data_IF_264898886064
#
_entry.id   IF_264898886064
#
_cell.length_a   1.000
_cell.length_b   1.000
_cell.length_c   1.000
_cell.angle_alpha   90.00
_cell.angle_beta   90.00
_cell.angle_gamma   90.00
#
_symmetry.space_group_name_H-M   'P 1'
#
loop_
_entity.id
_entity.type
_entity.pdbx_description
1 polymer ?
#
# COMPACT_ATOMS: atom_id res chain seq x y z
N UNK A 1 11.57 -8.13 20.87
CA UNK A 1 11.66 -7.80 19.86
C UNK A 1 12.93 -7.91 18.96
N UNK A 2 12.82 -9.65 18.45
CA UNK A 2 13.76 -10.28 17.48
C UNK A 2 12.85 -10.45 16.21
N UNK A 3 12.38 -9.48 15.52
CA UNK A 3 12.23 -9.98 14.22
C UNK A 3 13.56 -10.71 13.35
N UNK A 4 13.73 -11.82 12.92
CA UNK A 4 15.13 -12.46 12.78
C UNK A 4 15.38 -11.96 11.61
N UNK A 5 16.01 -10.96 12.11
CA UNK A 5 16.58 -10.08 10.45
C UNK A 5 17.46 -10.60 9.47
N UNK A 6 17.17 -11.01 8.77
CA UNK A 6 17.62 -11.42 7.49
C UNK A 6 19.35 -11.15 7.65
N UNK A 7 20.04 -11.98 7.49
CA UNK A 7 21.70 -11.79 7.55
C UNK A 7 22.27 -10.96 6.14
N UNK A 8 23.25 -10.08 6.51
CA UNK A 8 23.97 -9.52 5.31
C UNK A 8 23.61 -10.66 4.16
N UNK A 9 24.39 -12.01 4.04
CA UNK A 9 24.27 -12.87 3.10
C UNK A 9 22.80 -12.83 2.59
N UNK A 10 21.56 -13.43 3.49
CA UNK A 10 20.38 -13.17 3.24
C UNK A 10 19.62 -12.41 2.28
N UNK A 11 20.63 -10.93 2.91
CA UNK A 11 19.76 -9.87 2.25
C UNK A 11 20.11 -9.95 0.53
N UNK A 12 21.79 -10.28 0.80
CA UNK A 12 22.13 -10.43 -0.93
C UNK A 12 21.36 -10.96 -1.79
N UNK A 13 21.18 -12.67 -1.21
CA UNK A 13 20.95 -13.62 -1.64
C UNK A 13 19.34 -13.80 -2.13
N UNK A 14 18.69 -12.71 -1.14
CA UNK A 14 16.85 -12.31 -1.61
C UNK A 14 17.40 -11.51 -2.57
N UNK A 15 17.98 -10.61 -2.66
CA UNK A 15 18.39 -9.76 -4.07
C UNK A 15 18.39 -10.45 -5.45
N UNK A 16 19.57 -11.20 -5.23
CA UNK A 16 19.62 -12.70 -6.43
C UNK A 16 17.99 -13.19 -6.60
N UNK A 17 17.48 -13.47 -5.59
CA UNK A 17 16.38 -14.72 -6.11
C UNK A 17 15.51 -13.94 -6.23
N UNK A 18 15.34 -12.50 -6.06
CA UNK A 18 13.85 -12.34 -6.44
C UNK A 18 14.14 -10.99 -7.33
N UNK A 19 15.45 -10.65 -8.29
CA UNK A 19 15.51 -9.82 -8.84
C UNK A 19 14.51 -9.82 -10.51
N UNK A 20 14.62 -11.07 -10.91
CA UNK A 20 13.88 -11.66 -11.89
C UNK A 20 12.49 -11.27 -11.58
N UNK A 21 11.84 -11.70 -10.80
CA UNK A 21 10.39 -11.16 -10.17
C UNK A 21 9.79 -10.00 -10.13
N UNK A 22 10.85 -9.42 -9.58
CA UNK A 22 10.96 -7.66 -9.97
C UNK A 22 10.84 -7.10 -10.85
N UNK A 23 11.75 -7.51 -11.79
CA UNK A 23 11.66 -7.25 -13.69
C UNK A 23 10.80 -7.60 -14.16
N UNK A 24 9.92 -9.05 -13.94
CA UNK A 24 8.81 -9.50 -14.27
C UNK A 24 7.32 -8.86 -13.76
N UNK A 25 7.17 -8.51 -12.75
CA UNK A 25 6.36 -7.44 -12.60
C UNK A 25 6.39 -6.10 -13.13
N UNK A 26 7.64 -5.35 -13.68
CA UNK A 26 7.46 -4.84 -14.86
C UNK A 26 6.66 -4.98 -16.27
N UNK A 27 7.00 -6.18 -16.90
CA UNK A 27 6.72 -6.99 -17.92
C UNK A 27 5.20 -7.47 -18.37
N UNK A 28 4.77 -7.69 -16.97
CA UNK A 28 3.41 -8.64 -16.74
C UNK A 28 2.31 -7.57 -16.88
N UNK A 29 1.91 -7.36 -18.04
CA UNK A 29 0.66 -7.02 -18.28
C UNK A 29 -0.80 -7.44 -17.01
N UNK A 30 -0.31 -8.12 -16.36
CA UNK A 30 -0.84 -9.18 -15.34
C UNK A 30 -1.05 -8.01 -13.87
N UNK A 31 -1.90 -6.74 -13.96
CA UNK A 31 -2.95 -6.06 -12.99
C UNK A 31 -3.51 -7.35 -12.34
N UNK A 32 -4.29 -6.86 -11.23
CA UNK A 32 -5.46 -7.44 -11.02
C UNK A 32 -6.81 -7.55 -11.90
N UNK A 33 -6.65 -8.87 -12.78
CA UNK A 33 -7.59 -8.76 -14.12
C UNK A 33 -7.56 -9.87 -14.70
N UNK A 34 -6.05 -10.61 -14.79
CA UNK A 34 -5.88 -11.87 -15.65
C UNK A 34 -6.71 -12.96 -15.20
N UNK A 35 -7.77 -13.41 -14.46
CA UNK A 35 -9.03 -14.14 -14.21
C UNK A 35 -10.02 -13.12 -14.53
N UNK A 36 -10.22 -12.44 -15.32
CA UNK A 36 -11.42 -11.83 -14.77
C UNK A 36 -12.55 -11.78 -16.83
N UNK A 37 -13.48 -11.92 -16.23
CA UNK A 37 -14.53 -12.06 -15.25
C UNK A 37 -14.18 -13.38 -14.58
N UNK A 38 -14.56 -13.93 -13.30
CA UNK A 38 -14.44 -14.72 -12.68
C UNK A 38 -15.53 -15.91 -12.86
N UNK A 39 -15.27 -17.04 -13.32
CA UNK A 39 -15.83 -18.34 -13.44
C UNK A 39 -17.10 -18.35 -12.32
N UNK A 40 -18.19 -18.09 -12.30
CA UNK A 40 -19.43 -17.90 -11.48
C UNK A 40 -20.46 -17.47 -12.48
N UNK A 41 -21.81 -17.84 -12.57
CA UNK A 41 -23.18 -17.96 -13.87
C UNK A 41 -22.68 -16.65 -13.71
N UNK A 42 -22.38 -15.98 -14.56
CA UNK A 42 -22.48 -14.35 -15.26
C UNK A 42 -23.24 -13.70 -15.48
N UNK A 43 -24.40 -14.08 -15.73
CA UNK A 43 -25.97 -13.32 -16.66
C UNK A 43 -26.24 -12.83 -15.60
N UNK A 44 -26.51 -12.66 -14.27
CA UNK A 44 -27.05 -11.60 -13.85
C UNK A 44 -26.79 -10.47 -13.16
N UNK A 45 -25.35 -11.31 -12.85
CA UNK A 45 -24.32 -9.93 -12.22
C UNK A 45 -23.85 -9.34 -13.04
N UNK A 46 -23.51 -9.23 -14.38
CA UNK A 46 -23.64 -8.37 -15.53
C UNK A 46 -24.61 -7.63 -15.53
N UNK A 47 -25.86 -8.16 -15.87
CA UNK A 47 -27.21 -7.43 -15.42
C UNK A 47 -27.13 -6.22 -15.05
N UNK A 48 -26.92 -6.84 -14.08
CA UNK A 48 -27.17 -5.53 -12.62
C UNK A 48 -25.88 -4.71 -12.50
N UNK A 49 -24.78 -5.05 -12.81
CA UNK A 49 -23.57 -3.91 -13.42
C UNK A 49 -23.92 -3.20 -14.18
N UNK A 50 -24.62 -3.63 -15.78
CA UNK A 50 -25.51 -3.14 -17.06
C UNK A 50 -26.33 -1.53 -16.79
N UNK A 51 -26.75 -2.26 -15.44
CA UNK A 51 -28.52 -1.41 -15.22
C UNK A 51 -27.50 0.06 -13.78
N UNK A 52 -26.61 -0.74 -13.17
CA UNK A 52 -25.56 -0.07 -12.51
C UNK A 52 -24.95 1.60 -13.17
N UNK A 53 -24.15 0.70 -14.27
CA UNK A 53 -24.01 1.54 -15.61
C UNK A 53 -24.28 2.61 -16.23
N UNK A 54 -25.50 2.09 -16.98
CA UNK A 54 -26.36 2.67 -17.00
C UNK A 54 -27.06 3.90 -16.46
N UNK A 55 -27.17 3.53 -15.20
CA UNK A 55 -27.71 4.60 -14.25
C UNK A 55 -26.63 5.37 -13.49
N UNK A 56 -25.07 5.29 -14.06
CA UNK A 56 -24.17 5.97 -13.74
C UNK A 56 -23.55 6.71 -14.72
N UNK A 57 -23.59 6.27 -15.84
CA UNK A 57 -23.49 7.27 -16.76
C UNK A 57 -25.02 8.40 -17.58
N UNK A 58 -25.87 8.10 -17.06
CA UNK A 58 -26.62 9.43 -17.09
C UNK A 58 -26.23 10.76 -16.45
N UNK A 59 -25.69 10.35 -15.23
CA UNK A 59 -25.09 11.16 -14.20
C UNK A 59 -23.43 11.64 -14.55
N UNK A 60 -22.67 10.68 -14.57
CA UNK A 60 -21.58 11.50 -15.52
C UNK A 60 -21.67 12.41 -16.75
N UNK A 61 -22.47 11.58 -17.84
CA UNK A 61 -22.72 12.79 -18.88
C UNK A 61 -23.21 14.08 -18.93
N UNK A 62 -24.16 14.03 -17.39
CA UNK A 62 -24.71 15.48 -17.21
C UNK A 62 -23.25 16.26 -16.43
N UNK A 63 -22.54 15.55 -15.84
CA UNK A 63 -21.44 15.84 -14.74
C UNK A 63 -19.71 16.61 -16.43
N UNK A 64 -19.71 15.70 -17.08
CA UNK A 64 -19.21 15.84 -18.22
C UNK A 64 -19.47 17.02 -19.28
N UNK A 65 -20.78 17.40 -19.32
CA UNK A 65 -21.00 18.43 -20.44
C UNK A 65 -21.27 19.29 -19.50
N UNK A 66 -21.33 19.70 -17.55
CA UNK A 66 -20.60 20.60 -17.39
C UNK A 66 -18.93 20.67 -17.21
N UNK A 67 -18.77 19.72 -17.11
CA UNK A 67 -17.09 19.86 -17.24
C UNK A 67 -15.81 19.99 -18.40
N UNK A 68 -16.73 19.44 -19.26
CA UNK A 68 -15.79 19.43 -20.79
C UNK A 68 -16.47 20.98 -21.06
N UNK A 69 -17.48 21.74 -20.70
CA UNK A 69 -17.75 23.37 -21.01
C UNK A 69 -16.61 24.19 -19.79
N UNK A 70 -16.14 23.80 -18.89
CA UNK A 70 -15.32 24.85 -18.11
C UNK A 70 -13.60 24.30 -18.63
N UNK A 71 -13.60 23.55 -19.46
CA UNK A 71 -12.21 23.38 -19.69
C UNK A 71 -11.62 24.15 -20.99
N UNK A 72 -12.05 24.59 -22.09
CA UNK A 72 -12.40 25.01 -23.20
C UNK A 72 -12.05 26.22 -23.58
N UNK A 73 -11.99 27.49 -22.71
CA UNK A 73 -10.99 28.79 -23.23
C UNK A 73 -10.60 29.66 -22.24
N UNK A 74 -9.09 29.84 -22.56
CA UNK A 74 -8.37 30.84 -21.54
C UNK A 74 -8.67 32.45 -21.86
N UNK A 75 -9.66 32.32 -20.06
CA UNK A 75 -9.65 33.30 -20.13
C UNK A 75 -8.40 34.94 -19.85
N UNK A 76 -8.86 35.49 -21.22
CA UNK A 76 -8.27 36.58 -21.36
C UNK A 76 -9.32 38.02 -21.11
N UNK A 77 -9.28 38.57 -19.97
CA UNK A 77 -10.44 39.88 -19.61
C UNK A 77 -9.68 41.29 -19.94
N UNK A 78 -10.81 41.42 -20.48
CA UNK A 78 -10.13 43.30 -21.20
C UNK A 78 -11.30 43.80 -19.92
N UNK A 79 -10.60 45.33 -19.52
CA UNK A 79 -11.53 46.30 -18.63
C UNK A 79 -11.80 47.12 -20.08
N UNK A 80 -13.13 47.46 -19.44
CA UNK A 80 -13.91 48.20 -19.88
C UNK A 80 -15.01 48.91 -19.34
N UNK A 81 -15.04 50.54 -19.25
CA UNK A 81 -15.44 50.99 -18.95
C UNK A 81 -17.09 51.37 -19.30
N UNK A 82 -17.62 50.96 -18.42
CA UNK A 82 -19.27 50.71 -18.47
C UNK A 82 -19.86 52.31 -18.58
N UNK A 83 -20.83 52.99 -18.73
CA UNK A 83 -21.64 54.50 -19.14
C UNK A 83 -21.65 54.99 -18.28
N UNK A 84 -21.79 53.95 -16.96
CA UNK A 84 -22.09 54.90 -15.23
C UNK A 84 -20.36 55.35 -14.88
N UNK A 85 -19.71 55.03 -15.65
CA UNK A 85 -18.51 55.26 -15.09
C UNK A 85 -17.94 54.40 -13.93
N UNK A 86 -18.19 52.89 -13.72
CA UNK A 86 -17.79 51.57 -13.16
C UNK A 86 -16.68 51.11 -14.20
N UNK A 87 -16.03 49.74 -13.79
CA UNK A 87 -15.10 49.14 -14.74
C UNK A 87 -15.90 48.15 -14.46
N UNK A 88 -16.01 47.11 -15.69
CA UNK A 88 -16.22 46.07 -15.66
C UNK A 88 -15.22 45.09 -16.51
N UNK A 89 -15.35 43.69 -16.04
CA UNK A 89 -14.31 42.83 -17.02
C UNK A 89 -15.40 42.34 -18.25
N UNK A 90 -14.79 42.16 -19.19
CA UNK A 90 -15.79 41.07 -20.36
C UNK A 90 -14.41 40.27 -20.87
N UNK A 91 -14.69 39.40 -21.44
CA UNK A 91 -14.02 38.14 -22.23
C UNK A 91 -13.14 38.85 -23.36
N UNK A 92 -11.96 38.92 -23.87
CA UNK A 92 -11.97 39.76 -25.53
C UNK A 92 -12.55 38.72 -26.64
N UNK A 93 -13.11 37.47 -26.58
CA UNK A 93 -13.25 37.00 -27.88
C UNK A 93 -14.50 35.90 -27.24
N UNK A 94 -15.23 36.10 -26.95
CA UNK A 94 -17.04 36.36 -26.75
C UNK A 94 -17.88 37.06 -25.91
N UNK A 95 -19.04 37.98 -26.34
CA UNK A 95 -19.99 37.96 -26.06
C UNK A 95 -20.23 38.19 -24.82
N UNK A 96 -20.16 36.29 -24.05
CA UNK A 96 -20.67 36.01 -23.09
C UNK A 96 -20.04 36.54 -21.60
N UNK A 97 -20.75 37.22 -20.55
CA UNK A 97 -19.96 38.68 -19.52
C UNK A 97 -20.40 37.23 -19.00
N UNK A 98 -19.51 37.42 -17.56
CA UNK A 98 -20.03 36.51 -16.71
C UNK A 98 -21.55 36.00 -15.90
N UNK A 99 -22.10 34.91 -16.04
CA UNK A 99 -23.13 34.14 -15.37
C UNK A 99 -23.02 33.44 -15.66
N UNK A 100 -22.16 32.19 -15.86
CA UNK A 100 -22.40 30.78 -15.25
C UNK A 100 -22.73 29.69 -16.93
N UNK A 101 -22.08 30.59 -18.13
CA UNK A 101 -22.52 29.86 -19.26
C UNK A 101 -21.48 28.89 -20.29
N UNK A 102 -22.12 28.11 -21.24
CA UNK A 102 -20.68 27.50 -22.15
C UNK A 102 -19.76 27.48 -22.61
N UNK A 103 -18.99 27.43 -23.45
CA UNK A 103 -17.99 27.70 -23.90
C UNK A 103 -16.82 26.21 -24.91
N UNK A 104 -16.47 26.15 -26.00
CA UNK A 104 -16.17 24.89 -26.44
C UNK A 104 -14.82 24.46 -26.79
N UNK A 105 -14.42 23.42 -26.72
CA UNK A 105 -12.86 22.74 -26.50
C UNK A 105 -12.33 22.81 -28.22
N UNK A 106 -10.83 23.46 -28.33
CA UNK A 106 -10.07 22.99 -29.32
C UNK A 106 -10.22 21.76 -30.26
N UNK A 107 -10.34 21.75 -31.55
CA UNK A 107 -10.86 19.94 -32.60
C UNK A 107 -9.28 19.14 -32.54
N UNK A 108 -8.25 19.50 -31.78
CA UNK A 108 -6.91 19.05 -31.92
C UNK A 108 -6.97 17.64 -30.78
N UNK A 109 -8.52 17.55 -30.06
CA UNK A 109 -8.49 16.75 -29.04
C UNK A 109 -10.03 15.92 -29.53
N UNK A 110 -9.98 14.87 -29.45
CA UNK A 110 -11.78 14.17 -29.30
C UNK A 110 -11.54 13.72 -27.78
N UNK A 111 -12.23 13.76 -27.26
CA UNK A 111 -12.91 13.29 -26.30
C UNK A 111 -13.29 12.07 -26.09
N UNK A 112 -13.66 11.67 -27.24
CA UNK A 112 -14.55 9.73 -27.13
C UNK A 112 -13.21 9.13 -27.92
N UNK A 113 -11.68 9.37 -27.93
CA UNK A 113 -10.87 9.40 -28.48
C UNK A 113 -9.71 8.10 -27.29
N UNK A 114 -10.43 7.14 -27.08
CA UNK A 114 -9.62 5.97 -26.16
C UNK A 114 -8.24 5.44 -26.90
N UNK A 115 -7.46 6.94 -26.89
CA UNK A 115 -6.19 6.23 -27.11
C UNK A 115 -5.55 5.57 -26.49
N UNK A 116 -4.54 4.44 -27.48
CA UNK A 116 -3.44 3.30 -27.15
C UNK A 116 -2.69 4.42 -25.62
N UNK A 117 -3.25 4.49 -24.07
CA UNK A 117 -2.51 4.95 -23.63
C UNK A 117 -1.37 3.68 -23.31
N UNK A 118 -0.24 3.51 -23.41
CA UNK A 118 1.14 2.61 -22.75
C UNK A 118 0.79 2.53 -21.20
N UNK A 119 0.32 0.69 -21.25
CA UNK A 119 -0.45 0.52 -20.21
C UNK A 119 0.45 1.28 -18.87
N UNK A 120 -0.17 2.14 -17.90
CA UNK A 120 0.49 3.04 -16.80
C UNK A 120 1.78 1.99 -15.79
N UNK A 121 2.92 2.20 -15.91
CA UNK A 121 4.26 1.67 -15.81
C UNK A 121 4.30 2.26 -14.66
N UNK A 122 4.28 0.65 -13.61
CA UNK A 122 3.90 1.07 -12.43
C UNK A 122 5.07 1.63 -11.67
N UNK A 123 4.77 2.61 -11.32
CA UNK A 123 6.18 3.60 -11.25
C UNK A 123 6.99 3.33 -9.77
N UNK A 124 6.03 3.02 -9.00
CA UNK A 124 6.77 2.32 -7.60
C UNK A 124 7.95 1.16 -7.98
N UNK A 125 7.22 0.59 -9.10
CA UNK A 125 8.09 -1.26 -9.07
C UNK A 125 9.61 -0.43 -10.10
N UNK A 126 9.49 0.62 -11.36
CA UNK A 126 10.17 1.20 -11.93
C UNK A 126 11.27 2.05 -10.68
N UNK A 127 10.88 2.83 -9.84
CA UNK A 127 11.40 3.74 -9.06
C UNK A 127 12.60 2.69 -7.67
N UNK A 128 11.54 1.83 -7.47
CA UNK A 128 12.36 0.42 -6.49
C UNK A 128 13.95 -0.44 -6.92
N UNK A 129 13.75 -0.02 -8.70
CA UNK A 129 14.69 -1.19 -9.58
C UNK A 129 15.70 0.31 -9.68
N UNK A 130 15.18 1.05 -10.01
CA UNK A 130 16.22 2.23 -10.05
C UNK A 130 17.18 2.46 -9.50
N UNK A 131 16.28 2.32 -8.18
CA UNK A 131 17.16 3.15 -6.62
C UNK A 131 17.91 2.03 -6.64
N UNK A 132 17.76 0.66 -6.58
CA UNK A 132 18.51 -0.69 -5.88
C UNK A 132 19.75 -0.77 -6.79
N UNK A 133 19.75 -0.57 -8.67
CA UNK A 133 20.36 -0.75 -9.31
C UNK A 133 21.47 0.38 -8.99
N UNK A 134 20.90 1.83 -8.67
CA UNK A 134 22.00 3.26 -8.22
C UNK A 134 22.59 2.51 -6.93
N UNK A 135 22.23 2.26 -5.86
CA UNK A 135 22.49 1.49 -4.64
C UNK A 135 24.05 0.25 -5.14
N UNK A 136 23.45 -0.45 -5.50
CA UNK A 136 24.20 -2.01 -5.30
C UNK A 136 25.44 -1.57 -6.84
N UNK A 137 24.85 -0.69 -7.62
CA UNK A 137 26.29 -0.18 -8.26
C UNK A 137 27.05 0.43 -8.28
N UNK A 138 27.35 1.55 -7.49
CA UNK A 138 27.54 2.60 -6.90
C UNK A 138 28.36 1.88 -5.77
N UNK A 139 28.21 1.16 -5.31
CA UNK A 139 28.78 0.46 -3.56
C UNK A 139 29.92 -0.50 -4.57
N UNK A 140 29.29 -1.48 -5.53
CA UNK A 140 30.01 -2.48 -6.29
C UNK A 140 31.41 -1.69 -7.02
N UNK A 141 31.02 -0.54 -7.48
CA UNK A 141 32.04 0.73 -8.29
C UNK A 141 33.41 0.79 -7.32
N UNK A 142 32.52 0.95 -6.51
CA UNK A 142 33.22 2.15 -5.00
C UNK A 142 34.81 0.58 -4.77
N UNK A 143 34.10 -0.35 -4.13
CA UNK A 143 34.99 -1.04 -3.30
C UNK A 143 35.98 -1.74 -4.64
N UNK A 144 35.38 -2.14 -5.86
CA UNK A 144 36.43 -2.48 -6.69
C UNK A 144 37.10 -1.89 -7.56
N UNK A 145 36.80 0.25 -7.35
CA UNK A 145 37.68 0.90 -7.41
C UNK A 145 39.05 0.82 -6.68
N UNK A 146 38.91 0.29 -5.62
CA UNK A 146 40.03 0.11 -4.31
C UNK A 146 40.70 -1.38 -4.63
N UNK A 147 40.57 -2.28 -5.42
CA UNK A 147 41.04 -3.14 -5.75
C UNK A 147 42.23 -3.38 -6.58
N UNK A 148 43.27 -4.54 -6.92
CA UNK A 148 43.78 -4.13 -8.22
C UNK A 148 43.12 -4.90 -9.19
N UNK A 149 42.10 -5.24 -9.44
CA UNK A 149 41.31 -5.58 -10.35
C UNK A 149 40.34 -4.44 -11.43
N UNK A 150 40.56 -3.60 -10.51
CA UNK A 150 39.33 -2.46 -10.99
C UNK A 150 38.06 -2.55 -11.03
N UNK A 151 37.21 -1.90 -11.52
CA UNK A 151 35.77 -2.33 -12.02
C UNK A 151 35.75 -3.52 -12.89
N UNK A 152 35.93 -4.08 -13.83
CA UNK A 152 36.34 -5.25 -14.54
C UNK A 152 36.38 -6.65 -13.29
N UNK A 153 36.99 -6.63 -12.15
CA UNK A 153 36.49 -7.61 -11.12
C UNK A 153 34.96 -8.04 -10.98
N UNK A 154 33.68 -7.05 -11.49
CA UNK A 154 32.54 -7.81 -10.91
C UNK A 154 31.45 -7.92 -12.13
N UNK A 155 32.04 -7.16 -12.96
CA UNK A 155 31.15 -7.49 -14.30
C UNK A 155 31.80 -7.64 -15.69
N UNK A 156 33.19 -7.66 -15.16
CA UNK A 156 34.03 -8.40 -16.66
C UNK A 156 34.54 -7.71 -17.37
N UNK A 157 34.67 -7.41 -18.81
CA UNK A 157 35.02 -6.42 -19.59
C UNK A 157 34.00 -6.20 -20.30
N UNK A 158 32.50 -6.92 -20.19
CA UNK A 158 31.39 -6.18 -21.11
C UNK A 158 30.16 -6.09 -20.21
N UNK A 159 30.38 -4.40 -20.59
CA UNK A 159 29.01 -3.90 -19.98
C UNK A 159 28.01 -4.59 -20.09
N UNK A 160 27.36 -5.52 -20.64
CA UNK A 160 25.87 -6.20 -20.50
C UNK A 160 26.21 -6.90 -18.78
N UNK A 161 27.73 -7.33 -18.84
CA UNK A 161 27.54 -7.99 -17.56
C UNK A 161 27.32 -6.94 -16.33
N UNK A 162 27.29 -6.17 -16.33
CA UNK A 162 26.69 -4.87 -15.34
C UNK A 162 25.39 -4.86 -14.77
N UNK A 163 24.63 -6.29 -14.40
CA UNK A 163 23.34 -6.29 -13.78
C UNK A 163 23.30 -6.36 -12.48
N UNK A 164 22.60 -6.26 -11.59
CA UNK A 164 22.16 -5.91 -9.81
C UNK A 164 22.37 -7.54 -9.60
N UNK A 165 21.95 -8.66 -9.97
CA UNK A 165 22.16 -10.23 -9.59
C UNK A 165 23.97 -10.47 -9.76
N UNK A 166 24.19 -9.46 -10.46
CA UNK A 166 25.82 -9.68 -10.42
C UNK A 166 26.95 -8.95 -9.59
N UNK A 167 26.27 -7.57 -8.89
CA UNK A 167 27.13 -6.46 -8.31
C UNK A 167 26.66 -7.59 -6.71
N UNK A 168 25.26 -7.74 -6.52
CA UNK A 168 24.82 -8.62 -5.34
C UNK A 168 26.10 -9.65 -5.10
N UNK A 169 26.10 -10.73 -5.83
CA UNK A 169 26.35 -12.18 -6.30
C UNK A 169 28.53 -11.87 -5.65
N UNK A 170 28.69 -10.54 -6.39
CA UNK A 170 30.04 -9.69 -5.63
C UNK A 170 30.56 -9.45 -4.79
N UNK A 171 29.61 -9.38 -4.29
CA UNK A 171 29.46 -7.74 -3.17
C UNK A 171 29.25 -9.81 -1.74
N UNK A 172 28.79 -10.48 -2.05
CA UNK A 172 28.71 -11.73 -1.70
C UNK A 172 29.69 -12.24 -1.13
N UNK A 173 30.31 -12.91 -1.66
CA UNK A 173 31.90 -12.98 -2.50
C UNK A 173 32.66 -12.60 -1.30
N UNK A 174 32.39 -11.14 -1.42
CA UNK A 174 33.27 -10.66 -0.47
C UNK A 174 33.21 -10.66 1.46
N UNK A 175 31.84 -11.18 1.80
CA UNK A 175 31.98 -11.57 2.88
C UNK A 175 32.75 -12.47 3.57
N UNK A 176 32.60 -13.51 2.32
CA UNK A 176 33.65 -14.95 2.51
C UNK A 176 34.80 -14.87 2.87
N UNK A 177 35.55 -13.52 2.23
CA UNK A 177 37.17 -13.45 2.29
C UNK A 177 37.68 -13.04 3.40
N UNK A 178 37.04 -13.30 4.50
CA UNK A 178 37.24 -13.05 5.95
C UNK A 178 38.41 -11.75 5.94
N UNK A 179 38.64 -11.11 6.84
CA UNK A 179 39.22 -10.04 7.43
C UNK A 179 40.78 -10.10 7.12
N UNK A 180 41.27 -9.20 5.93
CA UNK A 180 41.77 -8.99 5.34
C UNK A 180 42.75 -7.53 6.34
N UNK A 181 42.27 -6.68 6.89
CA UNK A 181 42.41 -5.30 6.91
C UNK A 181 41.18 -4.72 7.51
N UNK A 182 41.92 -3.45 8.74
CA UNK A 182 40.62 -2.57 9.33
C UNK A 182 39.82 -2.35 8.53
N UNK A 183 39.66 -1.67 7.28
CA UNK A 183 38.83 -1.30 6.13
C UNK A 183 37.96 -1.74 6.18
N UNK A 184 37.89 -4.00 6.17
CA UNK A 184 37.41 -4.57 5.83
C UNK A 184 35.65 -4.47 6.64
N UNK A 185 35.67 -4.62 7.81
CA UNK A 185 34.86 -4.27 8.67
C UNK A 185 34.01 -3.28 8.44
N UNK A 186 34.32 -1.91 7.94
CA UNK A 186 33.74 -0.73 7.70
C UNK A 186 33.19 -0.94 6.60
N UNK A 187 33.74 -2.03 5.64
CA UNK A 187 33.06 -2.51 4.12
C UNK A 187 32.11 -2.96 4.64
N UNK A 188 32.14 -4.56 5.34
CA UNK A 188 31.18 -5.34 5.16
C UNK A 188 30.01 -4.33 6.42
N UNK A 189 30.17 -3.41 6.82
CA UNK A 189 29.09 -3.16 7.34
C UNK A 189 28.35 -1.79 6.66
N UNK A 190 28.76 -1.50 5.86
CA UNK A 190 28.45 -0.74 4.55
C UNK A 190 28.03 -1.51 3.18
N UNK A 191 28.15 -2.50 3.36
CA UNK A 191 27.62 -4.07 2.62
C UNK A 191 26.39 -4.21 3.30
N UNK A 192 26.60 -4.51 4.36
CA UNK A 192 25.33 -5.03 5.43
C UNK A 192 23.71 -3.82 5.23
N UNK A 193 24.12 -2.31 5.48
CA UNK A 193 23.05 -1.91 5.09
C UNK A 193 22.58 -1.39 3.51
N UNK A 194 23.48 -1.21 2.56
CA UNK A 194 22.69 -1.38 1.30
C UNK A 194 22.12 -2.85 0.95
N UNK A 195 22.73 -3.82 1.34
CA UNK A 195 21.61 -5.40 1.06
C UNK A 195 20.71 -4.96 1.67
N UNK A 196 20.46 -4.66 3.06
CA UNK A 196 19.03 -4.59 3.97
C UNK A 196 18.39 -3.94 3.08
N UNK A 197 18.53 -2.41 2.77
CA UNK A 197 17.86 -1.57 1.74
C UNK A 197 17.03 -1.82 1.05
N UNK A 198 18.33 -2.77 0.47
CA UNK A 198 17.77 -3.06 -1.18
C UNK A 198 16.82 -4.27 -0.77
N UNK A 199 16.68 -5.43 -0.04
CA UNK A 199 15.99 -5.80 0.29
C UNK A 199 14.72 -5.91 0.54
N UNK A 200 14.78 -4.31 1.56
CA UNK A 200 13.58 -4.11 1.91
C UNK A 200 12.58 -3.42 0.90
N UNK A 201 13.14 -2.61 -0.11
CA UNK A 201 12.66 -2.58 -0.89
C UNK A 201 11.86 -3.87 -1.84
N UNK A 202 12.44 -4.65 -2.06
CA UNK A 202 12.00 -5.73 -3.06
C UNK A 202 11.04 -5.99 -2.21
N UNK A 203 11.46 -6.26 -0.48
CA UNK A 203 9.60 -6.90 0.03
C UNK A 203 9.12 -5.97 -0.38
N UNK A 204 9.03 -4.75 0.24
CA UNK A 204 7.63 -3.64 0.20
C UNK A 204 7.15 -3.80 -1.77
N UNK A 205 7.90 -3.75 -2.51
CA UNK A 205 7.79 -3.50 -3.75
C UNK A 205 6.49 -5.12 -4.30
N UNK A 206 7.05 -6.23 -3.61
CA UNK A 206 6.65 -7.63 -4.22
C UNK A 206 5.71 -7.68 -3.36
N UNK A 207 5.54 -7.13 -2.16
CA UNK A 207 4.72 -7.52 -0.58
C UNK A 207 5.23 -8.49 -0.57
N UNK A 208 6.48 -9.41 -0.59
CA UNK A 208 6.83 -10.56 0.18
C UNK A 208 7.38 -10.58 1.69
N UNK A 209 7.62 -9.03 1.89
CA UNK A 209 8.34 -8.91 3.40
C UNK A 209 7.35 -9.34 4.56
N UNK A 210 8.00 -9.47 5.41
CA UNK A 210 7.37 -10.26 6.51
C UNK A 210 7.11 -8.97 7.82
N UNK A 211 5.71 -8.45 7.77
CA UNK A 211 4.95 -7.31 8.19
C UNK A 211 4.20 -7.67 9.31
N UNK A 212 4.96 -7.26 10.47
CA UNK A 212 3.67 -7.42 11.92
C UNK A 212 3.13 -5.83 12.54
N UNK A 213 1.75 -6.01 12.28
CA UNK A 213 1.45 -5.09 12.69
C UNK A 213 0.05 -5.39 13.87
N UNK A 214 -0.12 -3.91 14.90
CA UNK A 214 -1.46 -4.57 15.66
C UNK A 214 -2.49 -4.44 15.02
N UNK A 215 -3.81 -5.26 15.62
CA UNK A 215 -5.04 -5.31 14.92
C UNK A 215 -6.05 -4.13 15.38
N UNK A 216 -5.80 -2.78 14.97
CA UNK A 216 -6.76 -1.92 15.43
C UNK A 216 -8.17 -2.39 15.49
N UNK A 217 -8.67 -1.91 16.71
CA UNK A 217 -9.98 -2.33 17.33
C UNK A 217 -10.39 -4.30 17.36
N UNK A 218 -9.15 -4.73 17.48
CA UNK A 218 -9.53 -6.33 17.46
C UNK A 218 -8.61 -6.19 19.25
N UNK A 219 -9.30 -6.06 20.11
CA UNK A 219 -8.48 -6.72 21.53
C UNK A 219 -8.78 -8.14 21.66
N UNK A 220 -7.49 -8.95 22.42
CA UNK A 220 -7.52 -10.13 22.76
C UNK A 220 -9.20 -10.36 23.31
N UNK A 221 -9.38 -11.38 23.42
CA UNK A 221 -11.06 -12.31 23.85
C UNK A 221 -10.75 -12.49 25.17
N UNK A 222 -9.34 -12.68 25.48
CA UNK A 222 -9.09 -13.39 26.69
C UNK A 222 -8.66 -12.16 27.61
N UNK A 223 -7.90 -11.44 27.52
CA UNK A 223 -7.16 -10.61 28.31
C UNK A 223 -7.35 -9.40 27.54
N UNK A 224 -8.04 -8.61 26.89
CA UNK A 224 -8.55 -7.39 26.01
C UNK A 224 -7.04 -6.48 25.44
N UNK A 225 -5.77 -7.14 25.52
CA UNK A 225 -4.89 -6.84 24.94
C UNK A 225 -4.41 -6.74 23.61
N UNK A 226 -3.76 -6.07 23.00
CA UNK A 226 -3.13 -6.25 21.58
C UNK A 226 -2.88 -7.66 21.09
N UNK A 227 -3.92 -7.46 19.83
CA UNK A 227 -3.23 -8.54 19.01
C UNK A 227 -2.56 -8.32 17.93
N UNK A 228 -1.51 -8.73 17.18
CA UNK A 228 -0.10 -8.45 16.30
C UNK A 228 -0.65 -9.08 15.70
N UNK A 229 -0.80 -8.89 14.63
CA UNK A 229 -0.46 -9.90 12.88
C UNK A 229 0.43 -10.07 12.52
N UNK A 230 1.10 -11.20 11.93
CA UNK A 230 2.41 -11.56 11.32
C UNK A 230 2.14 -12.13 10.18
N UNK A 231 1.92 -10.93 8.95
CA UNK A 231 2.02 -11.72 7.22
C UNK A 231 3.50 -11.04 6.42
N UNK A 232 3.16 -12.58 5.53
CA UNK A 232 4.38 -13.04 4.83
C UNK A 232 4.05 -12.93 3.30
N UNK A 233 4.27 -12.44 2.22
CA UNK A 233 3.37 -12.02 1.26
C UNK A 233 2.48 -12.34 1.07
N UNK A 234 1.50 -11.64 2.36
CA UNK A 234 -0.10 -11.24 1.99
C UNK A 234 -0.50 -12.79 3.02
N UNK A 235 0.51 -13.51 3.21
CA UNK A 235 -0.47 -15.00 4.18
C UNK A 235 0.45 -14.72 5.44
N UNK A 236 -0.80 -14.52 6.23
CA UNK A 236 -1.16 -14.77 8.18
C UNK A 236 -0.17 -16.16 8.29
N UNK A 237 0.82 -15.67 9.06
CA UNK A 237 2.23 -16.52 9.34
C UNK A 237 1.68 -16.89 10.92
N UNK A 238 1.27 -16.06 11.96
CA UNK A 238 0.88 -15.79 12.91
C UNK A 238 0.21 -15.11 13.32
N UNK A 239 -0.72 -14.93 14.52
CA UNK A 239 -1.38 -14.06 15.35
C UNK A 239 -0.52 -14.17 16.68
N UNK A 240 0.25 -13.24 18.06
CA UNK A 240 0.26 -12.91 18.92
C UNK A 240 -0.33 -11.70 19.42
N UNK A 241 -0.40 -12.46 21.02
CA UNK A 241 -0.79 -11.57 21.77
C UNK A 241 0.18 -10.52 22.62
N UNK A 242 0.17 -9.53 22.71
CA UNK A 242 1.06 -8.05 23.48
C UNK A 242 1.34 -8.81 24.94
N UNK A 243 0.17 -8.89 25.33
CA UNK A 243 0.07 -8.98 27.00
C UNK A 243 0.95 -9.95 27.67
N UNK A 244 1.60 -11.27 27.04
CA UNK A 244 2.18 -12.05 27.37
C UNK A 244 1.86 -13.41 28.35
N UNK A 245 2.66 -13.69 28.94
CA UNK A 245 2.51 -15.03 29.96
C UNK A 245 1.66 -15.22 31.22
N UNK A 246 2.05 -14.14 32.00
CA UNK A 246 0.64 -14.12 32.88
C UNK A 246 -0.55 -13.72 32.92
N UNK A 247 -0.95 -12.65 32.15
CA UNK A 247 -1.77 -11.90 32.36
C UNK A 247 -2.55 -12.10 30.99
N UNK A 248 -2.35 -13.70 30.50
CA UNK A 248 -3.52 -14.05 29.03
C UNK A 248 -3.46 -15.22 28.93
N UNK A 249 -5.18 -15.75 29.67
CA UNK A 249 -5.01 -17.44 29.68
C UNK A 249 -5.76 -17.88 28.41
N UNK A 250 -5.58 -17.47 26.98
CA UNK A 250 -5.84 -17.87 26.02
C UNK A 250 -5.12 -19.04 25.87
N UNK A 251 -6.08 -19.83 24.72
CA UNK A 251 -5.77 -21.26 24.32
C UNK A 251 -4.47 -21.22 23.50
N UNK A 252 -3.65 -20.86 23.38
CA UNK A 252 -2.86 -20.45 22.57
C UNK A 252 -1.67 -21.26 23.21
N UNK A 253 -0.36 -22.00 22.60
CA UNK A 253 1.08 -21.89 23.21
C UNK A 253 2.13 -20.93 23.18
N UNK A 254 1.99 -20.81 24.88
CA UNK A 254 3.28 -19.35 25.05
C UNK A 254 4.46 -20.03 23.52
N UNK A 255 5.19 -19.20 22.90
CA UNK A 255 6.46 -18.71 22.57
C UNK A 255 7.31 -17.71 23.58
N UNK A 256 8.36 -18.64 23.72
CA UNK A 256 9.30 -18.37 25.01
C UNK A 256 10.14 -17.09 24.34
N UNK A 257 10.36 -17.46 23.02
CA UNK A 257 11.49 -16.19 22.05
C UNK A 257 10.41 -15.29 22.10
N UNK A 258 9.08 -15.18 21.33
CA UNK A 258 8.46 -14.53 21.30
C UNK A 258 7.90 -13.47 22.57
N UNK A 259 7.86 -14.37 23.95
CA UNK A 259 7.20 -13.97 25.35
C UNK A 259 5.89 -14.02 25.04
N UNK A 260 5.33 -14.41 23.94
CA UNK A 260 3.59 -14.13 23.47
C UNK A 260 3.16 -15.41 23.33
N UNK A 261 2.05 -15.52 23.13
CA UNK A 261 0.74 -16.30 22.94
C UNK A 261 0.70 -16.33 21.57
N UNK A 262 0.77 -17.80 21.04
CA UNK A 262 1.10 -17.71 19.30
C UNK A 262 -0.09 -18.21 18.87
N UNK A 263 -0.64 -17.97 17.90
CA UNK A 263 -1.66 -18.94 16.59
C UNK A 263 -1.23 -18.85 15.53
N UNK A 264 -0.48 -20.34 14.86
CA UNK A 264 0.25 -19.92 13.53
C UNK A 264 -0.32 -20.84 12.62
N UNK A 265 -0.92 -21.91 13.46
CA UNK A 265 -1.49 -23.13 12.31
C UNK A 265 -3.41 -22.47 12.08
N UNK A 266 -3.75 -22.90 10.70
CA UNK A 266 -4.89 -22.50 10.24
C UNK A 266 -5.65 -23.09 11.08
N UNK A 267 -5.71 -23.61 12.25
CA UNK A 267 -7.23 -23.95 12.87
C UNK A 267 -6.96 -23.10 14.05
N UNK A 268 -5.96 -23.44 14.36
CA UNK A 268 -5.96 -22.10 15.78
C UNK A 268 -6.32 -20.61 15.33
N UNK A 269 -5.80 -20.23 13.79
CA UNK A 269 -6.09 -18.84 13.33
C UNK A 269 -8.19 -18.81 13.67
N UNK A 270 -8.59 -20.06 12.77
CA UNK A 270 -9.77 -19.70 12.69
C UNK A 270 -10.69 -19.95 14.10
N UNK A 271 -9.85 -21.04 15.25
CA UNK A 271 -10.81 -20.47 15.99
C UNK A 271 -10.41 -19.20 16.84
N UNK A 272 -9.38 -18.41 17.36
CA UNK A 272 -9.42 -17.21 17.28
C UNK A 272 -10.18 -16.12 16.66
N UNK A 273 -10.67 -16.04 15.48
CA UNK A 273 -11.31 -15.56 14.59
C UNK A 273 -13.07 -15.74 15.35
N UNK A 274 -13.19 -16.77 15.19
CA UNK A 274 -14.74 -17.26 16.33
C UNK A 274 -14.50 -16.50 17.25
N UNK A 275 -13.56 -16.95 18.16
CA UNK A 275 -13.54 -16.06 19.68
C UNK A 275 -13.60 -14.72 19.27
N UNK A 276 -12.85 -13.89 19.00
CA UNK A 276 -12.96 -12.64 18.81
C UNK A 276 -14.46 -12.26 18.25
N UNK A 277 -15.03 -13.09 16.96
CA UNK A 277 -16.13 -12.50 16.51
C UNK A 277 -17.43 -12.57 17.64
N UNK A 278 -16.96 -13.49 18.53
CA UNK A 278 -18.10 -13.91 20.09
C UNK A 278 -17.91 -12.47 20.93
N UNK A 279 -16.60 -12.42 21.29
CA UNK A 279 -16.02 -11.37 21.71
C UNK A 279 -16.87 -9.86 21.70
N UNK A 280 -17.08 -9.38 20.14
CA UNK A 280 -17.58 -8.03 19.50
C UNK A 280 -19.01 -8.68 19.36
N UNK A 281 -19.42 -9.58 19.79
CA UNK A 281 -21.16 -9.94 19.31
C UNK A 281 -21.81 -9.47 20.85
N UNK A 282 -20.52 -10.45 22.15
CA UNK A 282 -20.81 -10.15 23.59
C UNK A 282 -21.32 -8.70 23.92
N UNK A 283 -19.73 -7.93 23.52
CA UNK A 283 -19.81 -6.52 23.85
C UNK A 283 -20.73 -5.11 23.19
N UNK A 284 -21.61 -5.78 22.20
CA UNK A 284 -22.56 -5.12 20.90
C UNK A 284 -23.27 -5.48 21.52
N UNK A 285 -24.29 -6.70 22.65
CA UNK A 285 -24.87 -7.08 23.29
C UNK A 285 -25.13 -6.39 25.01
N UNK A 286 -23.99 -6.05 24.94
CA UNK A 286 -23.62 -5.81 26.40
C UNK A 286 -24.35 -4.31 26.67
N UNK A 287 -23.84 -3.47 25.35
CA UNK A 287 -23.80 -1.80 24.53
C UNK A 287 -25.28 -1.33 25.00
N UNK A 288 -26.13 -2.78 23.96
CA UNK A 288 -27.44 -2.74 23.73
C UNK A 288 -28.51 -2.76 25.10
N UNK A 289 -27.95 -3.96 25.62
CA UNK A 289 -28.62 -4.06 27.16
C UNK A 289 -28.40 -2.56 28.13
N UNK A 290 -27.34 -2.01 27.83
CA UNK A 290 -27.06 -0.99 28.84
C UNK A 290 -27.83 0.16 28.39
N UNK A 291 -28.25 0.67 26.74
CA UNK A 291 -29.16 1.65 26.69
C UNK A 291 -30.63 0.93 26.72
N UNK A 292 -30.61 0.23 26.81
CA UNK A 292 -32.63 -0.09 26.79
C UNK A 292 -32.64 -0.32 28.68
N UNK A 293 -31.49 -0.10 29.33
CA UNK A 293 -31.52 0.47 30.76
C UNK A 293 -31.81 1.40 30.79
N UNK A 294 -30.67 2.56 30.48
CA UNK A 294 -30.66 3.81 29.86
C UNK A 294 -32.35 4.32 29.83
N UNK A 295 -32.84 4.15 28.83
CA UNK A 295 -33.94 4.18 27.84
C UNK A 295 -34.89 4.23 28.88
N UNK A 296 -35.18 3.14 29.62
CA UNK A 296 -36.24 2.62 30.96
C UNK A 296 -36.17 3.89 32.39
N UNK A 297 -34.71 4.19 32.47
CA UNK A 297 -34.65 4.99 33.63
C UNK A 297 -35.46 6.69 33.17
N UNK A 298 -34.91 6.61 32.03
CA UNK A 298 -35.50 7.95 31.65
C UNK A 298 -37.10 7.94 31.14
N UNK A 299 -37.44 7.45 30.87
CA UNK A 299 -38.79 7.10 30.74
C UNK A 299 -39.52 7.08 32.72
N UNK A 300 -38.84 6.68 33.41
CA UNK A 300 -39.01 6.27 34.71
C UNK A 300 -38.86 7.81 35.40
N UNK A 301 -38.05 8.55 35.00
CA UNK A 301 -38.30 9.77 35.12
C UNK A 301 -39.02 10.54 34.80
N UNK A 302 -39.38 10.61 33.60
CA UNK A 302 -40.55 11.70 32.98
C UNK A 302 -41.70 11.38 33.46
N UNK A 303 -42.01 10.16 33.83
CA UNK A 303 -43.09 9.62 34.19
C UNK A 303 -43.45 10.05 35.79
N UNK A 304 -42.33 10.05 36.52
CA UNK A 304 -42.81 10.70 37.75
C UNK A 304 -42.64 12.55 37.85
N UNK A 305 -41.94 13.21 36.60
CA UNK A 305 -42.36 14.72 36.73
C UNK A 305 -43.65 14.77 36.42
N UNK A 306 -44.01 13.85 35.42
CA UNK A 306 -45.81 13.90 34.77
C UNK A 306 -46.74 14.19 35.94
N UNK A 307 -46.33 12.99 37.15
CA UNK A 307 -47.03 12.79 38.25
C UNK A 307 -46.86 13.67 39.07
N UNK A 308 -45.58 14.88 39.20
CA UNK A 308 -45.01 16.02 40.63
C UNK A 308 -46.10 17.35 39.36
N UNK A 309 -46.12 17.24 38.39
CA UNK A 309 -46.95 18.46 37.72
C UNK A 309 -48.20 18.72 37.83
N UNK A 310 -48.87 17.56 38.35
CA UNK A 310 -50.46 17.15 38.03
C UNK A 310 -50.96 17.31 40.18
#
# INVERSE_FOLDING_TARGET
>A
MSNTARTTAENLQHVINHWDHLRDALDTHDGPGTNWPPNRPGAAYLRALDTQDAADVTTEQQIAVALAHALDHPQQLVTVRHHTGQLYYECAHCDHVGEGLPHPVREDRDPAQLGERPVPIRLHITDASRAIEVALFNLADRIADRTATGRDAWYGPDPAGRTVPAAARWLLGRLDAGPCCPTHYAEQATIAEYARTAADRIDRVLGTGRVSRVLPGMPCPWCAGELVIHTEAGTVLAVTCATGLVDCNAPAAFDVDRRARVWSTPEQLAGLQRAVDAAERARAGEEERAKRAEARRRQRAAVREQRAAA
#
